data_IF_961210571324
#
_entry.id   IF_961210571324
#
_cell.length_a   1.000
_cell.length_b   1.000
_cell.length_c   1.000
_cell.angle_alpha   90.00
_cell.angle_beta   90.00
_cell.angle_gamma   90.00
#
_symmetry.space_group_name_H-M   'P 1'
#
loop_
_entity.id
_entity.type
_entity.pdbx_description
1 polymer ?
#
# COMPACT_ATOMS: atom_id res chain seq x y z
N UNK A 1 1.37 -16.49 -18.54
CA UNK A 1 -0.15 -15.52 -19.56
C UNK A 1 -0.39 -14.14 -18.70
N UNK A 2 -0.13 -13.50 -20.11
CA UNK A 2 -0.22 -12.06 -19.93
C UNK A 2 -1.76 -11.67 -19.05
N UNK A 3 -1.65 -10.60 -18.05
CA UNK A 3 -2.95 -9.94 -18.05
C UNK A 3 -3.34 -8.64 -18.90
N UNK A 4 -4.93 -8.63 -18.99
CA UNK A 4 -5.45 -7.78 -19.56
C UNK A 4 -5.37 -6.04 -18.76
N UNK A 5 -5.23 -5.16 -19.40
CA UNK A 5 -5.90 -3.63 -19.43
C UNK A 5 -6.85 -3.61 -17.49
N UNK A 6 -7.83 -4.47 -18.21
CA UNK A 6 -9.23 -4.99 -17.82
C UNK A 6 -8.77 -5.10 -15.90
N UNK A 7 -8.23 -6.57 -16.21
CA UNK A 7 -7.86 -7.45 -14.91
C UNK A 7 -6.93 -6.66 -14.23
N UNK A 8 -6.35 -6.18 -14.61
CA UNK A 8 -5.05 -5.07 -13.57
C UNK A 8 -5.98 -4.28 -12.82
N UNK A 9 -6.94 -3.45 -13.51
CA UNK A 9 -7.63 -2.33 -12.80
C UNK A 9 -8.30 -3.01 -11.95
N UNK A 10 -9.42 -3.98 -11.80
CA UNK A 10 -10.28 -5.16 -11.43
C UNK A 10 -9.31 -5.25 -9.82
N UNK A 11 -8.18 -5.91 -9.86
CA UNK A 11 -6.94 -6.18 -9.00
C UNK A 11 -6.73 -5.01 -8.00
N UNK A 12 -6.45 -4.15 -8.69
CA UNK A 12 -6.32 -2.47 -7.75
C UNK A 12 -6.99 -2.18 -7.23
N UNK A 13 -8.29 -1.90 -8.24
CA UNK A 13 -9.79 -1.71 -7.08
C UNK A 13 -10.04 -2.05 -6.27
N UNK A 14 -9.95 -3.77 -6.28
CA UNK A 14 -9.90 -4.82 -5.09
C UNK A 14 -9.00 -4.64 -3.89
N UNK A 15 -8.04 -4.23 -4.27
CA UNK A 15 -6.90 -3.99 -2.92
C UNK A 15 -7.24 -2.70 -2.26
N UNK A 16 -7.63 -1.74 -2.91
CA UNK A 16 -8.16 -0.51 -2.39
C UNK A 16 -9.22 -0.46 -1.51
N UNK A 17 -10.51 -1.47 -1.92
CA UNK A 17 -11.34 -2.11 -0.50
C UNK A 17 -11.36 -2.44 0.31
N UNK A 18 -10.99 -1.95 1.21
CA UNK A 18 -10.27 -2.65 2.65
C UNK A 18 -10.70 -1.65 3.59
N UNK A 19 -10.95 -2.50 4.83
CA UNK A 19 -11.74 -1.91 6.11
C UNK A 19 -10.30 -0.79 6.53
N UNK A 20 -9.14 -1.11 6.31
CA UNK A 20 -8.13 -0.05 6.66
C UNK A 20 -8.14 0.73 6.24
N UNK A 21 -8.48 0.99 4.67
CA UNK A 21 -8.78 2.27 4.11
C UNK A 21 -10.10 3.20 4.76
N UNK A 22 -10.93 2.78 5.25
CA UNK A 22 -11.86 3.32 5.90
C UNK A 22 -11.87 3.89 7.45
N UNK A 23 -10.66 2.89 8.11
CA UNK A 23 -10.32 3.18 9.56
C UNK A 23 -9.90 4.36 9.23
N UNK A 24 -8.60 4.67 8.19
CA UNK A 24 -7.74 5.69 7.93
C UNK A 24 -8.76 7.13 7.83
N UNK A 25 -9.90 7.00 7.01
CA UNK A 25 -10.89 7.47 6.61
C UNK A 25 -11.57 7.95 8.02
N UNK A 26 -12.12 7.19 8.96
CA UNK A 26 -12.64 7.72 10.34
C UNK A 26 -11.56 8.59 11.07
N UNK A 27 -10.45 8.17 11.05
CA UNK A 27 -9.22 8.93 11.73
C UNK A 27 -9.10 10.61 11.35
N UNK A 28 -9.30 10.30 10.08
CA UNK A 28 -8.97 11.78 9.12
C UNK A 28 -10.29 12.45 9.72
N UNK A 29 -11.68 11.83 9.46
CA UNK A 29 -12.78 12.59 10.01
C UNK A 29 -13.15 13.00 11.21
N UNK A 30 -12.68 12.15 11.97
CA UNK A 30 -13.13 12.84 13.72
C UNK A 30 -12.04 13.42 14.26
N UNK A 31 -10.63 13.74 13.43
CA UNK A 31 -9.58 14.37 14.09
C UNK A 31 -9.74 15.98 13.15
N UNK A 32 -9.68 15.93 12.17
CA UNK A 32 -9.32 17.08 10.90
C UNK A 32 -10.39 18.10 10.67
N UNK A 33 -10.25 19.49 10.35
CA UNK A 33 -11.73 20.49 10.48
C UNK A 33 -12.17 19.81 8.67
N UNK A 34 -13.41 19.61 8.94
CA UNK A 34 -14.21 19.41 7.30
C UNK A 34 -13.69 19.97 6.20
N UNK A 35 -13.75 21.22 6.58
CA UNK A 35 -13.57 22.22 5.12
C UNK A 35 -12.07 22.14 4.97
N UNK A 36 -10.79 21.98 5.45
CA UNK A 36 -9.63 22.18 5.55
C UNK A 36 -9.28 20.13 4.75
N UNK A 37 -9.81 19.34 4.89
CA UNK A 37 -9.37 18.14 4.75
C UNK A 37 -9.32 16.96 3.26
N UNK A 38 -9.79 18.25 2.85
CA UNK A 38 -10.07 17.11 1.33
C UNK A 38 -9.09 17.84 0.62
N UNK A 39 -8.48 18.74 0.46
CA UNK A 39 -7.31 19.17 -0.62
C UNK A 39 -5.67 18.17 0.20
N UNK A 40 -5.65 18.03 1.15
CA UNK A 40 -4.34 17.37 1.84
C UNK A 40 -4.84 15.99 1.53
N UNK A 41 -6.06 15.33 1.76
CA UNK A 41 -6.60 14.29 1.26
C UNK A 41 -6.04 13.86 -0.30
N UNK A 42 -6.29 14.52 -0.89
CA UNK A 42 -6.55 14.27 -2.64
C UNK A 42 -5.15 14.51 -3.14
N UNK A 43 -4.30 15.27 -2.54
CA UNK A 43 -2.98 15.68 -2.65
C UNK A 43 -2.33 14.39 -2.18
N UNK A 44 -2.56 13.86 -1.58
CA UNK A 44 -1.53 12.65 -0.85
C UNK A 44 -1.95 11.26 -1.16
N UNK A 45 -3.21 11.55 -2.16
CA UNK A 45 -3.81 10.31 -3.18
C UNK A 45 -2.77 10.27 -4.11
N UNK A 46 -2.70 11.84 -5.08
CA UNK A 46 -2.36 12.04 -6.06
C UNK A 46 -0.72 12.11 -6.33
N UNK A 47 0.07 12.12 -5.28
CA UNK A 47 1.12 11.77 -5.23
C UNK A 47 1.70 10.57 -4.90
N UNK A 48 1.02 9.82 -4.09
CA UNK A 48 1.11 8.36 -3.62
C UNK A 48 0.70 7.48 -5.28
N UNK A 49 -0.22 7.62 -5.86
CA UNK A 49 -0.47 7.31 -6.71
C UNK A 49 0.21 7.40 -8.30
N UNK A 50 0.89 8.49 -8.36
CA UNK A 50 1.78 8.86 -9.10
C UNK A 50 2.97 7.77 -8.94
N UNK A 51 3.50 8.10 -7.83
CA UNK A 51 4.80 7.10 -7.50
C UNK A 51 4.84 5.63 -7.69
N UNK A 52 3.25 4.82 -7.56
CA UNK A 52 2.39 3.78 -7.30
C UNK A 52 2.50 3.63 -8.92
N UNK A 53 2.67 4.58 -9.56
CA UNK A 53 2.62 4.74 -11.61
C UNK A 53 3.96 4.24 -11.91
N UNK A 54 4.66 4.94 -11.48
CA UNK A 54 5.85 4.91 -11.89
C UNK A 54 6.88 3.76 -11.49
N UNK A 55 6.62 3.06 -10.26
CA UNK A 55 7.07 1.82 -9.57
C UNK A 55 6.72 0.78 -10.23
N UNK A 56 5.15 0.80 -10.50
CA UNK A 56 4.65 -0.52 -11.48
C UNK A 56 4.81 -0.27 -12.28
N UNK A 57 5.24 0.67 -12.99
CA UNK A 57 6.14 0.76 -14.50
C UNK A 57 7.15 0.26 -14.80
N UNK A 58 8.32 0.60 -13.68
CA UNK A 58 9.07 -0.50 -14.01
C UNK A 58 8.95 -2.19 -14.02
N UNK A 59 8.06 -2.72 -12.62
CA UNK A 59 8.29 -4.29 -13.29
C UNK A 59 7.61 -4.37 -14.36
N UNK A 60 6.74 -3.49 -15.00
CA UNK A 60 5.76 -4.14 -16.19
C UNK A 60 6.37 -3.74 -17.59
N UNK A 61 7.82 -2.81 -17.46
CA UNK A 61 8.97 -3.35 -18.60
C UNK A 61 9.82 -3.83 -18.09
N UNK A 62 10.21 -4.67 -17.54
CA UNK A 62 11.53 -5.08 -17.03
C UNK A 62 10.79 -6.90 -16.73
N UNK A 63 9.64 -6.83 -16.94
CA UNK A 63 8.85 -8.36 -16.12
C UNK A 63 9.36 -9.27 -15.09
N UNK A 64 9.85 -8.53 -14.14
CA UNK A 64 10.21 -8.60 -12.63
C UNK A 64 9.27 -8.45 -11.76
N UNK A 65 9.48 -9.20 -10.74
CA UNK A 65 8.41 -9.04 -9.61
C UNK A 65 8.82 -7.29 -8.70
N UNK A 66 8.37 -6.93 -8.26
CA UNK A 66 8.81 -5.57 -6.88
C UNK A 66 9.98 -6.28 -6.43
N UNK A 67 10.41 -6.85 -5.85
CA UNK A 67 12.05 -7.40 -5.44
C UNK A 67 12.89 -7.29 -5.75
N UNK A 68 12.54 -8.38 -7.24
CA UNK A 68 13.87 -8.63 -8.24
C UNK A 68 14.28 -6.79 -9.06
N UNK A 69 13.02 -6.15 -9.01
CA UNK A 69 13.18 -4.90 -10.09
C UNK A 69 14.66 -3.86 -9.30
N UNK A 70 14.55 -4.29 -7.57
CA UNK A 70 15.32 -3.99 -7.05
C UNK A 70 16.87 -4.04 -6.85
N UNK A 71 17.10 -4.81 -7.40
CA UNK A 71 18.40 -5.50 -8.09
C UNK A 71 19.03 -5.02 -8.88
N UNK A 72 19.07 -3.76 -9.59
CA UNK A 72 19.53 -3.16 -11.00
C UNK A 72 20.19 -2.02 -9.47
N UNK A 73 19.24 -1.57 -8.64
CA UNK A 73 19.82 -0.13 -8.17
C UNK A 73 20.26 -0.79 -7.13
N UNK A 74 19.80 -1.89 -6.19
CA UNK A 74 20.81 -2.05 -4.79
C UNK A 74 21.57 -2.80 -4.72
N UNK A 75 21.69 -3.81 -6.16
CA UNK A 75 22.53 -5.64 -5.88
C UNK A 75 21.85 -5.83 -5.68
N UNK A 76 22.05 -7.47 -5.89
CA UNK A 76 21.78 -8.76 -5.22
C UNK A 76 21.53 -8.76 -3.67
N UNK A 77 22.54 -8.40 -2.62
CA UNK A 77 22.21 -7.90 -1.54
C UNK A 77 21.33 -7.22 -0.90
N UNK A 78 21.00 -6.28 -1.42
CA UNK A 78 19.98 -5.27 -1.47
C UNK A 78 19.27 -5.54 -1.60
N UNK A 79 18.72 -5.60 -2.85
CA UNK A 79 17.10 -6.72 -3.29
C UNK A 79 16.84 -7.57 -2.16
N UNK A 80 17.63 -8.63 -1.76
CA UNK A 80 17.20 -9.49 -0.49
C UNK A 80 16.82 -8.95 1.03
N UNK A 81 17.66 -7.64 1.09
CA UNK A 81 17.79 -6.77 2.08
C UNK A 81 15.87 -6.17 1.90
N UNK A 82 15.64 -5.66 0.80
CA UNK A 82 14.59 -5.39 0.58
C UNK A 82 13.71 -6.01 0.57
N UNK A 83 13.28 -7.30 0.40
CA UNK A 83 12.37 -8.56 0.07
C UNK A 83 12.18 -9.06 1.47
N UNK A 84 12.99 -9.36 2.41
CA UNK A 84 12.96 -9.49 3.72
C UNK A 84 12.13 -8.47 4.77
N UNK A 85 12.64 -7.66 4.31
CA UNK A 85 11.26 -6.33 5.01
C UNK A 85 10.19 -6.29 4.31
N UNK A 86 9.72 -6.49 2.88
CA UNK A 86 8.58 -6.70 2.25
C UNK A 86 8.01 -7.71 2.84
N UNK A 87 8.88 -8.88 3.35
CA UNK A 87 7.88 -9.97 3.64
C UNK A 87 7.06 -10.00 5.05
N UNK A 88 8.09 -9.28 5.76
CA UNK A 88 8.13 -8.56 7.27
C UNK A 88 6.37 -7.93 7.46
N UNK A 89 6.75 -6.83 6.32
CA UNK A 89 5.43 -5.86 6.52
C UNK A 89 4.00 -6.48 5.63
N UNK A 90 4.52 -7.58 4.90
CA UNK A 90 2.96 -7.81 4.63
C UNK A 90 2.57 -9.03 5.43
N UNK A 91 3.17 -9.73 5.89
CA UNK A 91 2.77 -10.56 7.37
C UNK A 91 2.18 -9.46 8.35
N UNK A 92 2.47 -8.73 8.60
CA UNK A 92 2.13 -7.95 9.80
C UNK A 92 0.83 -6.84 9.26
N UNK A 93 0.66 -6.82 7.55
CA UNK A 93 -0.69 -6.23 6.97
C UNK A 93 -1.63 -7.24 6.98
N UNK A 94 -1.53 -8.54 6.63
CA UNK A 94 -1.86 -9.57 6.39
C UNK A 94 -2.60 -9.76 8.18
N UNK A 95 -2.03 -9.68 9.22
CA UNK A 95 -2.23 -9.59 10.65
C UNK A 95 -3.13 -8.55 10.94
N UNK A 96 -2.91 -7.15 10.97
CA UNK A 96 -3.94 -5.95 10.86
C UNK A 96 -5.07 -5.92 10.13
N UNK A 97 -5.14 -6.20 8.34
CA UNK A 97 -6.26 -6.19 8.32
C UNK A 97 -7.42 -7.95 8.64
N UNK A 98 -6.69 -8.88 9.35
CA UNK A 98 -7.17 -10.14 10.09
C UNK A 98 -7.96 -9.65 11.03
N UNK A 99 -7.43 -8.71 12.08
CA UNK A 99 -7.80 -8.02 12.84
C UNK A 99 -8.69 -7.74 13.11
N UNK A 100 -8.58 -6.51 12.00
CA UNK A 100 -9.65 -5.43 11.56
C UNK A 100 -10.78 -5.91 11.43
N UNK A 101 -10.74 -6.91 10.23
CA UNK A 101 -11.85 -7.51 9.59
C UNK A 101 -12.71 -8.20 10.79
N UNK A 102 -11.87 -8.96 11.63
CA UNK A 102 -12.50 -9.85 12.94
C UNK A 102 -13.05 -8.42 14.19
N UNK A 103 -12.37 -7.85 14.12
CA UNK A 103 -13.14 -6.61 14.94
C UNK A 103 -14.46 -6.39 14.40
N UNK A 104 -14.61 -5.76 13.40
CA UNK A 104 -15.98 -5.18 12.58
C UNK A 104 -16.61 -6.50 12.31
N UNK A 105 -16.37 -7.50 12.36
CA UNK A 105 -17.59 -8.80 12.44
C UNK A 105 -18.01 -8.94 13.98
N UNK A 106 -16.91 -8.48 14.85
CA UNK A 106 -17.79 -9.00 16.18
C UNK A 106 -18.21 -7.57 16.59
N UNK A 107 -18.13 -6.18 16.28
CA UNK A 107 -19.26 -5.61 16.04
C UNK A 107 -20.69 -5.92 15.72
N UNK A 108 -20.76 -6.76 14.91
CA UNK A 108 -22.14 -7.11 14.19
C UNK A 108 -22.89 -8.14 15.33
N UNK A 109 -22.66 -8.49 16.18
CA UNK A 109 -23.06 -8.70 17.04
C UNK A 109 -23.38 -10.71 16.48
N UNK A 110 -22.13 -11.13 16.10
CA UNK A 110 -22.55 -12.81 15.76
C UNK A 110 -21.63 -13.49 16.86
N UNK A 111 -22.41 -15.08 17.00
CA UNK A 111 -22.09 -15.62 17.90
C UNK A 111 -20.65 -16.15 18.17
N UNK A 112 -19.57 -15.48 17.27
CA UNK A 112 -18.25 -15.88 17.04
C UNK A 112 -17.43 -15.18 17.59
N UNK A 113 -16.47 -15.76 18.93
CA UNK A 113 -15.48 -14.66 19.35
C UNK A 113 -14.19 -14.58 17.99
N UNK A 114 -13.32 -13.61 18.77
CA UNK A 114 -12.99 -12.98 17.79
C UNK A 114 -11.56 -13.72 17.46
N UNK A 115 -11.01 -14.40 18.40
CA UNK A 115 -9.86 -15.61 18.12
C UNK A 115 -10.70 -16.12 16.77
N UNK A 116 -11.52 -17.38 16.94
CA UNK A 116 -12.21 -18.05 16.46
C UNK A 116 -12.40 -17.15 14.54
N UNK A 117 -12.88 -15.73 14.86
CA UNK A 117 -13.52 -15.11 13.38
C UNK A 117 -11.58 -14.73 12.95
N UNK A 118 -10.90 -14.55 13.57
CA UNK A 118 -9.26 -14.39 12.76
C UNK A 118 -8.65 -15.41 12.04
N UNK A 119 -8.90 -17.06 12.81
CA UNK A 119 -8.86 -18.34 12.69
C UNK A 119 -9.86 -18.21 11.09
N UNK A 120 -11.34 -18.25 11.43
CA UNK A 120 -11.87 -18.40 10.29
C UNK A 120 -11.08 -17.45 8.76
N UNK A 121 -11.20 -16.18 8.99
CA UNK A 121 -10.77 -14.99 7.98
C UNK A 121 -8.97 -15.83 7.53
N UNK A 122 -7.89 -16.11 8.14
CA UNK A 122 -6.96 -17.03 7.87
C UNK A 122 -7.30 -18.17 7.11
N UNK A 123 -7.79 -18.83 7.36
CA UNK A 123 -8.06 -19.90 6.09
C UNK A 123 -8.91 -19.55 5.01
N UNK A 124 -9.66 -18.57 5.00
CA UNK A 124 -10.45 -18.30 3.58
C UNK A 124 -9.25 -17.36 2.84
N UNK A 125 -8.16 -16.73 3.50
CA UNK A 125 -7.16 -15.74 2.49
C UNK A 125 -6.39 -17.38 2.51
N UNK A 126 -5.82 -18.18 3.30
CA UNK A 126 -5.33 -19.18 2.76
C UNK A 126 -5.60 -20.33 1.39
N UNK A 127 -7.13 -20.39 1.80
CA UNK A 127 -7.68 -21.38 0.52
C UNK A 127 -7.91 -20.53 -0.89
N UNK A 128 -7.82 -18.69 -0.54
CA UNK A 128 -7.94 -17.99 -1.78
C UNK A 128 -6.06 -18.25 -2.44
N UNK A 129 -5.40 -17.86 -1.56
CA UNK A 129 -4.21 -17.98 -1.99
C UNK A 129 -3.30 -19.47 -3.07
N UNK A 130 -4.03 -20.57 -2.35
CA UNK A 130 -3.62 -21.66 -2.50
C UNK A 130 -4.58 -22.03 -4.46
N UNK A 131 -5.67 -21.48 -4.21
CA UNK A 131 -6.60 -21.32 -5.28
C UNK A 131 -5.61 -20.81 -6.62
N UNK A 132 -5.59 -19.57 -6.05
CA UNK A 132 -4.51 -18.34 -6.66
C UNK A 132 -5.39 -17.92 -7.89
N UNK A 133 -4.39 -16.61 -8.15
CA UNK A 133 -5.36 -15.59 -8.72
C UNK A 133 -5.51 -16.15 -10.45
N UNK A 134 -5.25 -17.08 -11.23
CA UNK A 134 -5.14 -17.19 -12.43
C UNK A 134 -6.47 -18.29 -12.36
N UNK A 135 -6.77 -18.93 -11.39
CA UNK A 135 -8.15 -19.75 -11.17
C UNK A 135 -9.09 -19.01 -10.86
N UNK A 136 -9.11 -18.28 -10.28
CA UNK A 136 -9.87 -17.22 -9.70
C UNK A 136 -10.58 -16.01 -9.97
N UNK A 137 -9.70 -15.61 -11.75
CA UNK A 137 -10.05 -14.33 -12.01
C UNK A 137 -11.25 -13.85 -12.02
N UNK A 138 -11.87 -15.07 -12.81
CA UNK A 138 -13.91 -14.62 -13.02
C UNK A 138 -15.07 -14.63 -11.40
N UNK A 139 -14.14 -15.23 -10.21
CA UNK A 139 -14.95 -15.08 -9.37
C UNK A 139 -14.59 -13.75 -9.23
N UNK A 140 -13.03 -13.52 -9.23
CA UNK A 140 -12.43 -12.22 -8.47
C UNK A 140 -13.63 -10.99 -8.92
N UNK A 141 -13.78 -10.77 -9.81
CA UNK A 141 -14.61 -10.08 -10.38
C UNK A 141 -15.48 -9.97 -10.20
N UNK A 142 -16.65 -11.08 -10.00
CA UNK A 142 -17.93 -10.93 -9.42
C UNK A 142 -17.77 -10.57 -8.33
N UNK A 143 -17.41 -11.05 -7.75
CA UNK A 143 -16.68 -10.81 -5.91
C UNK A 143 -16.36 -9.16 -5.72
N UNK A 144 -15.93 -8.68 -6.70
CA UNK A 144 -15.44 -7.71 -6.73
C UNK A 144 -16.62 -6.45 -7.10
N UNK A 145 -17.51 -6.88 -7.85
CA UNK A 145 -18.71 -6.03 -8.71
C UNK A 145 -19.92 -6.19 -7.97
N UNK A 146 -20.01 -6.59 -6.40
CA UNK A 146 -20.56 -7.51 -5.79
C UNK A 146 -20.18 -6.68 -4.40
N UNK A 147 -19.32 -6.20 -4.10
CA UNK A 147 -18.56 -5.69 -3.17
C UNK A 147 -18.83 -3.99 -3.58
N UNK A 148 -18.24 -3.61 -5.07
CA UNK A 148 -18.85 -2.37 -5.29
C UNK A 148 -20.28 -1.79 -5.09
N UNK A 149 -21.12 -2.17 -5.56
CA UNK A 149 -22.76 -2.63 -5.56
C UNK A 149 -22.73 -2.27 -3.84
N UNK A 150 -22.38 -2.86 -2.86
CA UNK A 150 -22.66 -2.89 -1.50
C UNK A 150 -22.07 -1.90 -0.97
N UNK A 151 -21.17 -1.39 -1.07
CA UNK A 151 -20.34 0.10 -0.69
C UNK A 151 -21.03 0.59 -1.40
N UNK A 152 -21.86 0.94 -2.53
CA UNK A 152 -22.30 2.31 -3.04
C UNK A 152 -23.68 1.66 -2.38
N UNK A 153 -24.18 1.43 -1.82
CA UNK A 153 -25.51 1.29 -1.09
C UNK A 153 -25.39 1.92 -0.15
N UNK A 154 -24.05 1.27 0.56
CA UNK A 154 -23.54 1.57 2.07
C UNK A 154 -22.85 3.50 2.21
N UNK A 155 -22.53 4.03 1.16
CA UNK A 155 -22.25 5.39 0.92
C UNK A 155 -23.67 5.64 0.80
N UNK A 156 -24.63 5.53 0.08
CA UNK A 156 -26.13 6.24 -0.07
C UNK A 156 -26.90 6.03 0.99
N UNK A 157 -26.96 5.24 2.09
CA UNK A 157 -27.00 5.02 3.39
C UNK A 157 -26.69 5.64 4.23
N UNK A 158 -25.35 6.17 4.37
CA UNK A 158 -24.60 6.98 5.36
C UNK A 158 -25.22 8.66 4.88
N UNK A 159 -25.11 8.83 3.48
CA UNK A 159 -25.27 10.56 3.48
C UNK A 159 -26.70 10.65 3.97
N UNK A 160 -27.83 9.57 4.13
CA UNK A 160 -29.06 10.03 4.76
C UNK A 160 -28.96 9.74 5.79
N UNK A 161 -28.08 9.85 7.11
CA UNK A 161 -27.88 9.67 8.38
C UNK A 161 -27.11 11.01 8.66
N UNK A 162 -28.49 12.15 9.47
CA UNK A 162 -28.31 13.07 10.02
C UNK A 162 -26.67 13.12 10.97
N UNK A 163 -26.33 14.05 10.03
CA UNK A 163 -24.85 14.18 11.36
C UNK A 163 -25.12 14.46 12.72
N UNK A 164 -24.14 13.47 14.07
CA UNK A 164 -24.31 14.02 15.15
C UNK A 164 -24.19 15.18 16.12
N UNK A 165 -25.37 15.50 16.39
CA UNK A 165 -25.68 17.20 17.01
C UNK A 165 -24.76 17.38 17.98
N UNK A 166 -23.41 17.84 17.59
CA UNK A 166 -22.08 18.38 18.84
C UNK A 166 -20.88 17.73 18.61
N UNK A 167 -20.92 17.00 17.22
CA UNK A 167 -19.58 16.64 16.61
C UNK A 167 -18.54 17.46 15.53
N UNK A 168 -17.87 18.96 17.30
CA UNK A 168 -16.91 19.22 16.46
C UNK A 168 -16.04 18.59 17.32
N UNK A 169 -15.12 18.24 15.70
CA UNK A 169 -13.92 17.81 16.09
C UNK A 169 -13.29 18.35 16.60
N UNK A 170 -12.26 18.89 17.64
CA UNK A 170 -11.59 19.36 17.89
C UNK A 170 -10.45 19.08 16.99
N UNK A 171 -10.21 20.06 16.01
CA UNK A 171 -9.18 20.17 15.07
C UNK A 171 -7.38 19.65 15.48
N UNK A 172 -7.24 18.34 15.52
CA UNK A 172 -6.25 17.90 16.19
C UNK A 172 -5.03 17.94 14.82
N UNK A 173 -5.53 17.48 13.41
CA UNK A 173 -5.02 16.99 12.70
C UNK A 173 -4.98 18.43 11.21
N UNK A 174 -3.54 18.75 11.24
CA UNK A 174 -3.21 19.51 10.51
C UNK A 174 -2.90 19.55 8.85
N UNK A 175 -3.24 20.37 8.05
CA UNK A 175 -2.93 19.60 6.49
C UNK A 175 -2.07 18.60 6.37
N UNK A 176 -0.78 19.03 6.39
CA UNK A 176 0.65 17.95 6.52
C UNK A 176 0.49 16.37 7.32
N UNK A 177 -0.63 16.64 8.35
CA UNK A 177 -1.28 15.07 9.23
C UNK A 177 -1.86 14.51 8.10
N UNK A 178 -3.09 15.19 7.71
CA UNK A 178 -4.08 14.73 6.72
C UNK A 178 -3.28 14.10 5.45
N UNK A 179 -2.03 14.93 4.80
CA UNK A 179 -1.50 14.40 3.73
C UNK A 179 -0.63 13.36 3.94
N UNK A 180 -0.25 13.33 5.02
CA UNK A 180 0.76 11.96 5.54
C UNK A 180 -0.39 10.76 5.92
N UNK A 181 -1.00 10.99 6.35
CA UNK A 181 -2.19 9.84 6.72
C UNK A 181 -2.01 9.29 4.96
N UNK A 182 -2.71 10.16 4.38
CA UNK A 182 -3.69 9.69 2.75
C UNK A 182 -2.54 9.45 2.28
N UNK A 183 -1.17 9.81 1.59
CA UNK A 183 -0.11 9.35 0.87
C UNK A 183 0.26 7.75 1.34
N UNK A 184 0.46 7.45 2.86
CA UNK A 184 1.08 6.45 3.25
C UNK A 184 0.38 5.51 2.78
N UNK A 185 -0.59 5.09 2.28
CA UNK A 185 -1.68 3.90 1.84
C UNK A 185 -1.29 3.53 0.88
N UNK A 186 -1.16 4.40 -0.30
CA UNK A 186 -0.43 4.04 -1.64
C UNK A 186 0.77 4.03 -1.41
N UNK A 187 1.52 4.46 -0.50
CA UNK A 187 2.91 4.26 -0.49
C UNK A 187 3.19 2.38 0.00
N UNK A 188 2.60 1.94 0.71
CA UNK A 188 2.50 0.97 1.39
C UNK A 188 2.64 -0.42 0.13
N UNK A 189 1.36 -0.06 -0.75
CA UNK A 189 2.24 -0.74 -2.01
C UNK A 189 2.63 -0.62 -2.79
N UNK A 190 3.69 0.00 -2.74
CA UNK A 190 5.02 0.49 -3.91
C UNK A 190 5.65 -0.96 -3.78
N UNK A 191 5.99 -1.54 -2.99
CA UNK A 191 7.18 -3.21 -3.02
C UNK A 191 6.09 -4.07 -3.14
N UNK A 192 4.95 -3.22 -4.01
CA UNK A 192 3.73 -4.92 -4.38
C UNK A 192 3.56 -4.80 -5.88
N UNK A 193 3.43 -3.10 -6.11
CA UNK A 193 2.41 -3.34 -7.07
C UNK A 193 3.24 -4.07 -8.99
N UNK A 194 4.74 -4.44 -8.85
CA UNK A 194 5.42 -4.85 -10.16
C UNK A 194 5.06 -6.22 -9.61
N UNK A 195 4.19 -6.95 -8.88
CA UNK A 195 4.05 -8.19 -8.43
C UNK A 195 3.21 -8.72 -9.66
N UNK A 196 2.25 -7.66 -10.03
CA UNK A 196 0.68 -7.68 -10.85
C UNK A 196 1.21 -7.38 -11.83
N UNK A 197 1.89 -6.47 -12.35
CA UNK A 197 2.38 -5.49 -13.53
C UNK A 197 3.29 -6.22 -14.01
N UNK A 198 3.90 -6.98 -13.55
CA UNK A 198 4.79 -7.86 -14.82
C UNK A 198 4.45 -8.15 -15.40
N UNK A 199 3.57 -9.12 -15.46
CA UNK A 199 2.13 -9.87 -16.45
C UNK A 199 1.64 -9.15 -17.20
N UNK A 200 1.18 -7.81 -17.33
CA UNK A 200 0.78 -7.07 -18.42
C UNK A 200 0.96 -7.06 -19.56
N UNK A 201 -0.06 -7.14 -20.33
CA UNK A 201 0.24 -6.94 -21.69
C UNK A 201 0.23 -5.62 -22.72
N UNK A 202 -0.01 -5.16 -22.22
CA UNK A 202 0.43 -3.43 -22.14
C UNK A 202 0.59 -2.82 -21.31
N UNK A 203 2.38 -2.87 -20.75
CA UNK A 203 2.68 -2.59 -19.56
C UNK A 203 2.47 -0.90 -18.98
N UNK A 204 2.32 0.21 -19.55
CA UNK A 204 2.00 1.80 -19.82
C UNK A 204 0.62 2.07 -18.73
N UNK A 205 -0.28 1.45 -19.98
CA UNK A 205 -1.70 1.22 -19.95
C UNK A 205 -2.39 0.75 -18.90
N UNK A 206 -1.67 -0.54 -18.73
CA UNK A 206 -1.80 -1.65 -17.10
C UNK A 206 -1.98 -0.69 -16.22
N UNK A 207 -0.63 -0.63 -16.11
CA UNK A 207 -0.11 0.10 -14.55
C UNK A 207 -0.90 1.44 -14.50
N UNK A 208 -1.18 2.46 -15.32
CA UNK A 208 -1.96 3.48 -15.37
C UNK A 208 -3.22 3.07 -15.04
N UNK A 209 -3.81 2.17 -15.74
CA UNK A 209 -5.49 1.61 -15.12
C UNK A 209 -5.16 1.12 -13.41
N UNK A 210 -3.93 0.48 -13.02
CA UNK A 210 -3.83 -0.09 -11.65
C UNK A 210 -3.87 1.18 -10.92
N UNK A 211 -3.03 2.34 -11.02
CA UNK A 211 -2.80 3.29 -10.28
C UNK A 211 -4.06 4.16 -9.89
N UNK A 212 -4.63 4.60 -11.01
CA UNK A 212 -5.80 5.16 -11.23
C UNK A 212 -7.15 4.53 -10.30
N UNK A 213 -6.97 2.86 -10.73
CA UNK A 213 -8.31 2.25 -10.20
C UNK A 213 -8.53 2.01 -8.35
N UNK A 214 -6.84 2.06 -8.05
CA UNK A 214 -6.76 1.93 -6.51
C UNK A 214 -6.95 3.55 -5.71
N UNK A 215 -6.32 4.44 -6.68
CA UNK A 215 -6.66 5.73 -5.93
C UNK A 215 -7.45 6.22 -5.92
N UNK A 216 -8.51 6.38 -7.25
CA UNK A 216 -9.98 6.43 -6.84
C UNK A 216 -10.68 5.76 -5.69
N UNK A 217 -10.81 4.26 -5.85
CA UNK A 217 -11.20 3.54 -4.91
C UNK A 217 -10.61 3.78 -3.32
N UNK A 218 -9.43 3.91 -2.79
CA UNK A 218 -9.21 4.29 -2.03
C UNK A 218 -9.70 5.41 -1.20
N UNK A 219 -9.72 6.66 -2.06
CA UNK A 219 -10.24 7.72 -1.73
C UNK A 219 -11.84 7.36 -1.54
N UNK A 220 -12.69 6.62 -2.25
CA UNK A 220 -13.70 6.50 -1.92
C UNK A 220 -14.01 5.81 -0.68
N UNK A 221 -12.88 4.53 0.07
CA UNK A 221 -12.91 4.33 1.22
C UNK A 221 -12.67 5.20 2.34
N UNK A 222 -11.64 6.15 2.30
CA UNK A 222 -11.53 7.13 2.88
C UNK A 222 -12.71 8.36 3.09
N UNK A 223 -13.71 8.66 1.85
CA UNK A 223 -14.74 9.06 2.23
C UNK A 223 -15.81 8.21 3.17
N UNK A 224 -16.38 7.38 2.39
CA UNK A 224 -16.46 6.31 3.59
C UNK A 224 -16.65 6.55 5.18
N UNK A 225 -15.11 6.31 5.05
CA UNK A 225 -14.65 6.33 6.52
C UNK A 225 -14.72 8.15 7.24
N UNK A 226 -14.65 9.15 6.64
CA UNK A 226 -15.11 10.51 6.76
C UNK A 226 -16.66 10.60 7.07
N UNK A 227 -17.65 9.98 6.89
CA UNK A 227 -18.54 10.28 6.56
C UNK A 227 -19.32 9.41 7.49
N UNK A 228 -18.48 7.94 8.24
CA UNK A 228 -18.98 7.12 9.24
C UNK A 228 -18.48 7.89 10.47
N UNK A 229 -17.70 9.14 10.59
CA UNK A 229 -16.58 9.62 11.42
C UNK A 229 -18.35 11.04 12.14
N UNK A 230 -18.85 11.16 11.51
CA UNK A 230 -19.87 12.36 11.10
C UNK A 230 -21.14 11.78 11.84
N UNK A 231 -21.69 10.73 11.97
CA UNK A 231 -22.98 9.47 12.09
C UNK A 231 -23.07 9.49 13.53
N UNK A 232 -22.04 9.38 14.51
CA UNK A 232 -22.28 9.31 15.97
C UNK A 232 -22.46 7.85 15.99
N UNK A 233 -21.73 7.21 15.28
CA UNK A 233 -21.23 5.52 15.18
C UNK A 233 -19.92 5.57 16.39
N UNK A 234 -19.49 6.47 16.91
CA UNK A 234 -18.70 6.37 17.78
C UNK A 234 -17.35 5.82 16.95
N UNK A 235 -17.10 6.45 15.96
CA UNK A 235 -15.86 5.93 14.74
C UNK A 235 -16.20 4.41 14.81
N UNK A 236 -16.67 3.85 14.62
CA UNK A 236 -16.94 2.39 14.78
C UNK A 236 -17.52 1.65 13.03
N UNK A 237 -17.04 0.72 12.59
CA UNK A 237 -17.59 0.33 10.98
C UNK A 237 -18.25 -0.25 11.43
N UNK A 238 -18.61 -1.29 12.53
CA UNK A 238 -19.87 -2.24 12.22
C UNK A 238 -21.26 -1.53 12.89
N UNK A 239 -20.92 -0.59 13.73
CA UNK A 239 -22.22 0.06 14.39
C UNK A 239 -22.40 1.19 13.03
N UNK A 240 -21.93 1.88 12.15
CA UNK A 240 -22.22 2.42 10.90
C UNK A 240 -22.82 1.59 10.12
N UNK A 241 -22.34 0.36 9.85
CA UNK A 241 -23.13 -0.59 9.21
C UNK A 241 -24.38 -1.03 9.84
N UNK A 242 -24.92 -1.56 11.01
CA UNK A 242 -26.24 -1.78 11.62
C UNK A 242 -26.98 -0.20 11.62
N UNK A 243 -26.32 0.89 11.65
CA UNK A 243 -27.25 2.25 10.95
C UNK A 243 -27.64 2.24 9.63
N UNK A 244 -26.60 1.73 9.08
CA UNK A 244 -27.21 2.08 7.92
C UNK A 244 -28.13 0.83 6.90
N UNK A 245 -28.89 -0.01 8.27
CA UNK A 245 -29.60 -0.80 8.01
C UNK A 245 -28.71 -2.40 7.07
N UNK A 246 -27.47 -2.40 7.01
CA UNK A 246 -26.82 -3.44 6.76
C UNK A 246 -26.36 -4.65 7.25
N UNK A 247 -27.18 -5.40 8.31
CA UNK A 247 -27.06 -6.66 8.74
C UNK A 247 -26.29 -7.63 7.93
N UNK A 248 -26.81 -8.37 7.57
CA UNK A 248 -26.30 -9.46 6.60
C UNK A 248 -25.60 -8.71 5.34
N UNK A 249 -25.96 -7.85 4.67
CA UNK A 249 -25.04 -7.27 3.23
C UNK A 249 -23.58 -6.84 4.31
N UNK A 250 -23.22 -5.76 5.11
CA UNK A 250 -22.66 -5.36 6.06
C UNK A 250 -21.47 -6.75 6.41
N UNK A 251 -21.99 -7.87 6.70
CA UNK A 251 -21.28 -8.95 7.04
C UNK A 251 -19.99 -9.47 5.73
N UNK A 252 -21.08 -9.62 4.60
CA UNK A 252 -20.65 -9.74 3.38
C UNK A 252 -19.34 -8.49 3.19
N UNK A 253 -19.69 -7.28 3.25
CA UNK A 253 -18.85 -6.64 2.93
C UNK A 253 -17.47 -6.65 3.90
N UNK A 254 -17.82 -6.55 4.87
CA UNK A 254 -16.35 -7.32 5.56
C UNK A 254 -15.72 -8.26 5.57
N UNK A 255 -15.47 -9.55 5.22
CA UNK A 255 -15.81 -10.60 4.95
C UNK A 255 -14.67 -10.55 3.52
N UNK A 256 -15.33 -10.16 2.89
CA UNK A 256 -14.78 -10.33 1.43
C UNK A 256 -13.75 -8.74 0.84
N UNK A 257 -14.02 -7.56 1.39
CA UNK A 257 -12.91 -6.78 1.77
C UNK A 257 -11.69 -7.48 2.29
N UNK A 258 -11.87 -7.89 3.61
CA UNK A 258 -10.73 -8.45 3.99
C UNK A 258 -10.24 -9.59 3.21
N UNK A 259 -10.70 -10.74 2.90
CA UNK A 259 -10.17 -11.67 2.04
C UNK A 259 -9.34 -11.25 1.15
N UNK A 260 -10.04 -10.19 0.35
CA UNK A 260 -9.46 -10.10 -1.19
C UNK A 260 -8.58 -8.92 -0.87
N UNK A 261 -8.67 -8.42 0.00
CA UNK A 261 -6.77 -7.19 0.18
C UNK A 261 -5.97 -8.13 0.64
N UNK A 262 -6.62 -9.10 1.90
CA UNK A 262 -5.82 -10.12 2.42
C UNK A 262 -5.33 -10.98 1.32
N UNK A 263 -5.69 -11.54 0.58
CA UNK A 263 -4.94 -12.72 -1.02
C UNK A 263 -4.34 -11.68 -1.41
N UNK A 264 -4.20 -10.84 -1.96
CA UNK A 264 -2.83 -9.79 -2.47
C UNK A 264 -1.85 -9.78 -1.53
N UNK A 265 -1.99 -9.29 -0.34
CA UNK A 265 -0.66 -8.79 0.24
C UNK A 265 0.00 -10.04 0.81
N UNK A 266 -0.84 -11.72 1.06
CA UNK A 266 0.03 -12.42 1.17
C UNK A 266 0.38 -13.49 0.10
N UNK A 267 -0.29 -13.45 -1.00
CA UNK A 267 0.70 -13.72 -2.42
C UNK A 267 1.63 -12.99 -2.41
N UNK A 268 2.48 -11.72 -2.82
CA UNK A 268 2.90 -10.75 -2.64
C UNK A 268 4.42 -11.24 -1.69
N UNK A 269 3.93 -11.50 -0.54
CA UNK A 269 4.86 -12.31 0.31
C UNK A 269 5.33 -13.57 0.18
N UNK A 270 4.75 -14.03 -0.38
CA UNK A 270 5.23 -15.62 -1.11
C UNK A 270 6.55 -14.93 -2.36
N UNK A 271 6.04 -14.27 -3.18
CA UNK A 271 6.61 -13.27 -4.62
C UNK A 271 7.71 -13.28 -3.91
N UNK A 272 7.93 -12.09 -2.96
CA UNK A 272 9.15 -11.78 -2.21
C UNK A 272 10.04 -12.71 -1.70
N UNK A 273 9.34 -13.55 -0.76
CA UNK A 273 9.92 -14.64 0.11
C UNK A 273 10.78 -15.48 -0.83
N UNK A 274 10.38 -16.01 -2.33
CA UNK A 274 10.97 -16.19 -3.08
C UNK A 274 12.23 -15.30 -4.38
N UNK A 275 11.87 -14.16 -3.49
CA UNK A 275 12.97 -13.12 -4.29
C UNK A 275 14.55 -13.24 -3.59
N UNK A 276 14.38 -13.85 -2.21
CA UNK A 276 15.41 -14.10 -1.12
C UNK A 276 16.01 -15.29 -1.26
N UNK A 277 14.67 -16.55 -1.83
CA UNK A 277 15.16 -17.83 -1.58
C UNK A 277 14.70 -17.99 -2.78
N UNK A 278 15.47 -18.52 -3.77
CA UNK A 278 14.27 -18.86 -5.56
C UNK A 278 14.09 -20.21 -5.51
N UNK A 279 14.03 -21.10 -4.63
CA UNK A 279 13.84 -22.40 -4.10
C UNK A 279 12.58 -22.36 -3.80
N UNK A 280 11.96 -21.50 -2.24
CA UNK A 280 10.50 -20.88 -2.05
C UNK A 280 9.83 -21.20 -3.13
N UNK A 281 8.43 -21.98 -2.99
CA UNK A 281 7.06 -22.01 -3.44
C UNK A 281 6.33 -20.80 -3.05
N UNK A 282 6.64 -19.53 -3.83
CA UNK A 282 5.36 -18.25 -3.67
C UNK A 282 4.13 -18.98 -3.10
N UNK A 283 3.30 -19.70 -3.03
CA UNK A 283 2.07 -19.82 -2.81
C UNK A 283 2.09 -20.68 -1.56
N UNK A 284 3.30 -21.35 -1.00
CA UNK A 284 3.18 -22.16 -0.02
C UNK A 284 3.47 -21.03 1.25
N UNK A 285 4.35 -20.11 0.46
CA UNK A 285 4.92 -18.91 1.93
C UNK A 285 3.94 -18.02 1.97
N UNK A 286 2.73 -17.65 0.91
CA UNK A 286 1.67 -17.49 0.63
C UNK A 286 1.34 -17.68 2.30
N UNK A 287 0.56 -19.24 2.19
CA UNK A 287 -0.45 -19.62 2.79
C UNK A 287 0.31 -19.61 3.95
N UNK A 288 1.31 -19.85 4.75
CA UNK A 288 2.12 -19.93 5.62
C UNK A 288 1.84 -18.66 6.53
N UNK A 289 1.75 -17.15 5.63
CA UNK A 289 2.09 -15.92 5.57
C UNK A 289 0.39 -16.08 6.36
N UNK A 290 -0.28 -16.43 5.41
CA UNK A 290 -1.76 -16.16 6.38
C UNK A 290 -2.24 -16.69 7.41
N UNK A 291 -1.88 -17.89 7.81
CA UNK A 291 -1.96 -18.59 9.28
C UNK A 291 -1.25 -18.03 10.06
N UNK A 292 -0.09 -17.48 9.80
CA UNK A 292 0.96 -16.64 11.10
C UNK A 292 -0.16 -15.94 10.84
N UNK A 293 -0.56 -14.64 10.22
CA UNK A 293 -1.41 -13.70 10.34
C UNK A 293 -2.54 -13.77 11.38
N UNK A 294 -3.00 -15.15 11.69
CA UNK A 294 -4.10 -15.28 12.99
C UNK A 294 -3.25 -15.25 14.27
N UNK A 295 -2.11 -15.77 14.44
CA UNK A 295 -1.67 -15.69 15.79
C UNK A 295 -1.10 -13.94 16.11
N UNK A 296 -0.38 -13.20 15.00
CA UNK A 296 -0.59 -11.93 15.42
C UNK A 296 -1.46 -10.91 15.82
N UNK A 297 -2.81 -11.00 14.77
CA UNK A 297 -3.68 -10.80 14.82
C UNK A 297 -4.73 -10.99 16.59
N UNK A 298 -4.41 -12.60 16.91
CA UNK A 298 -4.96 -12.62 17.99
C UNK A 298 -3.69 -11.99 19.39
N UNK A 299 -2.76 -11.90 18.91
CA UNK A 299 -1.63 -10.94 20.17
C UNK A 299 -1.70 -10.00 20.26
N UNK A 300 -2.63 -9.10 19.45
CA UNK A 300 -2.73 -7.50 19.54
C UNK A 300 -1.76 -6.71 18.96
N UNK A 301 -1.86 -7.46 17.71
CA UNK A 301 -0.92 -6.26 16.98
C UNK A 301 -1.37 -5.13 16.63
N UNK A 302 -2.74 -4.95 16.49
CA UNK A 302 -3.44 -3.46 16.46
C UNK A 302 -2.71 -2.61 17.31
N UNK A 303 -1.96 -2.81 18.62
CA UNK A 303 -1.86 -2.32 19.95
C UNK A 303 -0.47 -1.13 18.94
N UNK A 304 0.01 -1.55 18.05
CA UNK A 304 1.35 -1.52 17.59
C UNK A 304 1.31 -0.78 15.68
N UNK A 305 0.39 -1.02 15.42
CA UNK A 305 -0.52 -0.34 14.02
C UNK A 305 -0.01 1.03 13.81
N UNK A 306 0.23 2.04 14.43
CA UNK A 306 0.35 3.31 13.60
C UNK A 306 1.87 3.30 13.59
N UNK A 307 2.74 2.70 14.06
CA UNK A 307 4.09 2.43 15.05
C UNK A 307 4.79 1.83 13.26
N UNK A 308 3.78 0.78 13.01
CA UNK A 308 3.92 -0.15 11.95
C UNK A 308 3.80 0.64 10.47
N UNK A 309 2.80 1.36 10.83
CA UNK A 309 2.46 2.78 9.85
C UNK A 309 3.57 3.38 9.06
N UNK A 310 4.07 4.04 10.43
CA UNK A 310 5.43 5.11 10.00
C UNK A 310 6.69 4.36 9.82
N UNK A 311 6.98 2.93 9.89
CA UNK A 311 7.99 1.70 9.78
C UNK A 311 7.81 1.84 8.27
N UNK A 312 6.65 1.91 7.65
CA UNK A 312 6.50 0.90 6.17
C UNK A 312 6.97 2.35 5.27
N UNK A 313 6.36 3.46 6.02
CA UNK A 313 6.80 4.30 5.21
C UNK A 313 7.97 4.94 5.25
N UNK A 314 9.04 4.86 6.44
CA UNK A 314 10.27 5.17 6.43
C UNK A 314 10.90 4.41 5.94
N UNK A 315 10.46 2.96 4.98
CA UNK A 315 11.63 1.86 4.55
C UNK A 315 11.04 1.84 3.28
N UNK A 316 10.24 2.06 2.60
CA UNK A 316 9.44 1.88 1.11
C UNK A 316 9.75 2.98 0.87
N UNK A 317 9.32 4.25 0.59
CA UNK A 317 9.10 5.54 0.36
C UNK A 317 10.45 6.31 -0.32
N UNK A 318 11.54 6.08 0.57
CA UNK A 318 13.01 6.40 0.20
C UNK A 318 13.70 5.23 -0.85
N UNK A 319 13.59 4.17 -0.33
CA UNK A 319 13.59 2.79 -1.27
C UNK A 319 12.76 3.41 -2.79
N UNK A 320 11.57 3.50 -3.02
CA UNK A 320 10.99 3.66 -4.04
C UNK A 320 11.36 4.82 -5.01
N UNK A 321 12.07 6.23 -4.38
CA UNK A 321 12.39 7.15 -4.40
C UNK A 321 13.97 7.11 -5.30
N UNK A 322 14.71 6.36 -4.56
CA UNK A 322 15.85 6.13 -4.96
C UNK A 322 15.94 4.79 -6.38
N UNK A 323 14.98 3.94 -6.17
CA UNK A 323 14.86 3.12 -7.30
C UNK A 323 14.72 3.63 -8.47
N UNK A 324 13.16 5.04 -8.36
CA UNK A 324 12.84 5.83 -9.40
C UNK A 324 14.05 6.38 -10.39
N UNK A 325 14.47 6.99 -9.11
CA UNK A 325 15.86 7.67 -10.17
C UNK A 325 17.10 6.62 -10.71
N UNK A 326 17.27 5.94 -10.37
CA UNK A 326 17.93 5.02 -10.78
C UNK A 326 17.73 4.15 -12.02
N UNK A 327 16.33 3.71 -12.05
CA UNK A 327 16.10 3.30 -13.10
C UNK A 327 15.82 4.08 -14.53
N UNK A 328 14.81 5.59 -14.06
CA UNK A 328 14.55 6.26 -15.21
C UNK A 328 15.80 7.10 -15.56
N UNK A 329 16.87 7.63 -14.59
CA UNK A 329 18.01 8.71 -15.51
C UNK A 329 19.07 8.06 -14.96
N UNK A 330 19.44 7.07 -14.74
CA UNK A 330 21.05 6.63 -14.44
C UNK A 330 21.06 4.83 -15.85
N UNK A 331 19.95 4.76 -16.56
CA UNK A 331 19.77 3.99 -17.90
C UNK A 331 20.71 2.86 -17.66
N UNK A 332 20.57 2.05 -16.95
CA UNK A 332 21.67 0.61 -16.57
C UNK A 332 22.97 1.14 -16.51
N UNK A 333 23.67 2.40 -15.69
CA UNK A 333 25.01 2.67 -15.20
C UNK A 333 24.64 2.34 -13.99
N UNK A 334 23.98 1.75 -13.22
CA UNK A 334 23.52 1.71 -12.07
C UNK A 334 24.22 0.09 -11.05
N UNK A 335 25.20 -0.62 -12.14
CA UNK A 335 25.10 -2.06 -12.13
C UNK A 335 27.23 -2.07 -11.39
N UNK A 336 27.16 -1.01 -10.78
CA UNK A 336 28.50 -1.32 -10.16
C UNK A 336 28.56 -1.44 -8.28
N UNK A 337 29.43 -2.38 -7.67
CA UNK A 337 29.06 -1.80 -6.45
C UNK A 337 29.50 -0.51 -5.38
N UNK A 338 30.07 0.28 -6.59
CA UNK A 338 30.02 1.80 -5.78
C UNK A 338 28.82 2.52 -6.10
N UNK A 339 28.01 2.20 -7.28
CA UNK A 339 26.88 2.71 -7.34
C UNK A 339 25.55 2.10 -6.23
N UNK A 340 25.45 0.71 -6.11
CA UNK A 340 24.46 0.22 -5.17
C UNK A 340 25.49 0.61 -3.56
N UNK A 341 25.95 0.82 -3.40
CA UNK A 341 26.63 1.66 -1.67
C UNK A 341 25.89 2.95 -2.22
N UNK A 342 25.95 3.59 -3.09
CA UNK A 342 25.91 5.05 -2.70
C UNK A 342 24.33 4.96 -2.96
N UNK A 343 23.50 4.28 -3.94
CA UNK A 343 22.05 4.19 -3.90
C UNK A 343 21.79 3.58 -2.34
N UNK A 344 22.12 2.58 -1.52
CA UNK A 344 21.89 2.38 0.39
C UNK A 344 22.45 3.22 0.95
N UNK A 345 23.07 4.51 0.96
CA UNK A 345 23.28 4.88 1.49
C UNK A 345 22.47 6.43 1.34
N UNK A 346 22.06 6.83 0.09
CA UNK A 346 20.82 7.37 -0.46
C UNK A 346 19.59 6.98 0.15
N UNK A 347 18.81 6.04 0.43
CA UNK A 347 18.31 5.07 0.89
C UNK A 347 18.18 5.20 2.14
N UNK A 348 19.43 5.37 3.21
CA UNK A 348 19.57 5.18 4.31
C UNK A 348 19.75 6.61 5.03
N UNK A 349 19.88 7.43 4.25
CA UNK A 349 19.85 8.83 4.60
C UNK A 349 18.60 9.71 4.47
N UNK A 350 17.74 9.17 3.51
CA UNK A 350 16.13 9.15 3.32
C UNK A 350 14.85 8.51 4.67
N UNK A 351 15.54 7.18 5.32
CA UNK A 351 15.11 6.56 6.13
C UNK A 351 15.53 7.45 7.15
N UNK A 352 17.17 7.86 7.49
CA UNK A 352 17.19 8.55 8.86
C UNK A 352 16.49 9.91 8.79
N UNK A 353 16.58 10.17 8.25
CA UNK A 353 15.60 11.68 8.13
C UNK A 353 14.08 11.67 8.07
N UNK A 354 13.28 10.82 7.36
CA UNK A 354 11.83 10.13 7.83
C UNK A 354 11.76 10.20 9.44
N UNK A 355 12.58 9.65 10.36
CA UNK A 355 13.08 9.38 11.68
C UNK A 355 12.69 10.43 12.39
N UNK A 356 13.64 11.05 12.20
CA UNK A 356 13.66 12.34 12.60
C UNK A 356 12.63 13.81 12.30
N UNK A 357 12.03 13.50 11.08
CA UNK A 357 11.31 14.47 10.82
C UNK A 357 9.68 13.70 11.80
N UNK A 358 9.62 12.54 11.76
CA UNK A 358 7.99 11.82 12.41
C UNK A 358 8.27 11.84 13.60
N UNK A 359 9.51 12.12 14.30
CA UNK A 359 9.27 12.91 15.80
C UNK A 359 9.00 14.62 16.31
N UNK A 360 9.06 15.17 15.62
CA UNK A 360 8.69 16.70 15.19
C UNK A 360 6.57 16.51 15.18
N UNK A 361 6.46 17.86 16.01
CA UNK A 361 5.24 17.76 16.36
C UNK A 361 4.19 18.13 14.61
N UNK A 362 4.96 18.74 14.44
CA UNK A 362 4.38 19.37 13.09
C UNK A 362 5.94 19.54 11.64
N UNK A 363 5.95 18.97 10.57
CA UNK A 363 6.84 19.25 9.37
C UNK A 363 5.93 19.82 8.33
N UNK A 364 6.96 20.64 7.81
CA UNK A 364 6.38 20.95 6.83
C UNK A 364 6.66 19.63 5.63
N UNK A 365 5.62 19.84 4.33
CA UNK A 365 5.86 19.03 3.14
C UNK A 365 5.19 17.08 4.36
N UNK A 366 5.57 17.37 5.34
CA UNK A 366 5.59 15.82 5.98
C UNK A 366 6.63 15.49 5.70
N UNK A 367 6.97 13.84 6.78
CA UNK A 367 8.04 12.96 7.16
C UNK A 367 8.63 12.14 5.44
N UNK A 368 7.26 12.17 5.04
CA UNK A 368 7.46 11.16 3.94
C UNK A 368 7.99 12.12 2.40
N UNK A 369 7.37 13.25 2.14
CA UNK A 369 7.80 13.71 1.24
C UNK A 369 9.33 13.81 1.33
N UNK A 370 9.93 14.56 2.13
CA UNK A 370 11.10 14.99 2.76
C UNK A 370 12.15 13.66 2.60
N UNK A 371 11.96 12.59 2.92
CA UNK A 371 12.39 11.31 3.07
C UNK A 371 12.76 11.05 1.43
N UNK A 372 11.54 11.07 0.49
CA UNK A 372 11.83 10.88 -0.99
C UNK A 372 12.58 12.35 -1.67
N UNK A 373 12.18 13.16 -0.94
CA UNK A 373 12.85 14.27 -1.71
C UNK A 373 14.96 14.01 -1.77
N UNK A 374 15.16 14.03 -0.47
CA UNK A 374 16.31 13.55 0.29
C UNK A 374 16.83 12.68 -0.78
N UNK A 375 16.74 11.67 -0.43
CA UNK A 375 16.80 10.17 -1.48
C UNK A 375 16.80 10.19 -2.52
N UNK A 376 15.64 10.99 -3.40
CA UNK A 376 15.82 10.76 -4.83
C UNK A 376 16.78 12.04 -5.04
N UNK A 377 17.11 12.98 -4.53
CA UNK A 377 18.39 14.27 -5.05
C UNK A 377 19.59 13.18 -4.62
N UNK A 378 19.60 12.43 -3.59
CA UNK A 378 21.04 11.87 -3.41
C UNK A 378 21.66 10.93 -4.06
N UNK A 379 20.49 9.65 -4.82
CA UNK A 379 20.41 9.36 -5.35
C UNK A 379 20.65 10.02 -7.02
N UNK A 380 20.17 11.14 -7.28
CA UNK A 380 20.00 11.99 -8.63
C UNK A 380 21.67 12.63 -8.32
N UNK A 381 22.37 13.45 -7.66
CA UNK A 381 23.47 13.46 -7.16
C UNK A 381 24.77 12.59 -8.47
N UNK A 382 24.53 11.10 -7.68
CA UNK A 382 25.77 10.73 -8.26
C UNK A 382 25.33 10.20 -9.55
N UNK A 383 24.12 10.38 -10.61
CA UNK A 383 23.87 10.42 -11.99
C UNK A 383 25.02 11.46 -12.70
N UNK A 384 24.31 12.68 -11.80
CA UNK A 384 24.68 13.82 -12.41
C UNK A 384 26.39 14.01 -12.07
N UNK A 385 27.04 13.64 -11.22
CA UNK A 385 28.63 13.08 -11.37
C UNK A 385 28.81 12.35 -12.42
N UNK A 386 28.14 11.08 -12.33
CA UNK A 386 28.56 10.51 -13.22
C UNK A 386 29.14 10.73 -15.04
N UNK A 387 27.90 11.92 -15.25
CA UNK A 387 27.12 12.40 -16.46
C UNK A 387 28.79 13.34 -16.98
N UNK A 388 29.06 14.16 -15.67
CA UNK A 388 30.04 15.25 -15.83
C UNK A 388 31.52 14.22 -15.93
N UNK A 389 31.71 13.50 -15.65
CA UNK A 389 32.98 12.82 -15.35
C UNK A 389 33.64 12.03 -16.72
N UNK A 390 32.52 11.47 -17.28
CA UNK A 390 32.18 11.25 -19.07
C UNK A 390 32.26 12.11 -19.84
N UNK A 391 31.46 13.06 -19.93
CA UNK A 391 31.28 13.94 -20.93
C UNK A 391 32.82 14.65 -21.32
N UNK A 392 33.61 14.84 -19.73
CA UNK A 392 34.92 15.42 -20.16
C UNK A 392 35.94 14.60 -20.89
N UNK A 393 35.87 13.44 -20.80
CA UNK A 393 36.33 12.67 -21.93
C UNK A 393 36.33 12.01 -22.97
N UNK A 394 35.50 12.25 -23.48
CA UNK A 394 34.77 12.34 -25.16
C UNK A 394 35.07 13.71 -25.55
N UNK A 395 35.55 14.95 -25.01
CA UNK A 395 35.75 16.23 -25.51
C UNK A 395 37.48 15.86 -25.17
N UNK A 396 37.97 15.14 -24.22
CA UNK A 396 39.57 14.74 -24.62
C UNK A 396 40.04 14.12 -25.65
N UNK A 397 39.26 13.13 -26.12
CA UNK A 397 39.60 12.96 -27.12
C UNK A 397 39.04 13.08 -28.63
N UNK A 398 38.37 14.36 -28.32
CA UNK A 398 37.96 15.03 -29.59
C UNK A 398 39.03 16.31 -30.46
N UNK A 399 39.67 16.46 -28.76
CA UNK A 399 40.51 17.26 -29.10
C UNK A 399 42.12 16.83 -29.46
N UNK A 400 42.42 15.38 -29.61
CA UNK A 400 43.78 14.93 -29.84
C UNK A 400 43.78 13.62 -31.17
N UNK A 401 42.04 14.06 -32.36
CA UNK A 401 42.09 13.98 -33.67
C UNK A 401 41.91 15.34 -33.94
#
# INVERSE_FOLDING_TARGET
>A
MRTSVFSNGIIWFGVAISVSEIEAGIEIGSAAARDSLWLPLVLGHLLGGVMLFFVGLIGARVRLNAMETTASTFGKYGSKFFAALNVFQLLAWVAVLNAQGASALSGLNLPISFPLTCVILAVLIAAWVYVGLKRSANVATVVMAALAVLLAVLSVKLFGIAPASGAKAAAVLGFWNVFEISIAMPISWLPVISDYTKDAEKPVKATAVSAVAYSLASLWMYFIGIEIAGTGADNNIAQAILLAGLGIPGIVIVVLSTVTTNFLAANSAGESAKAIYGKLNPKAAGVVVSVLSAVLAISGIMDHYISFLYLIASVFAPMAAVLLVSFFFAKGRSESLGAWLWNFLAWLAGFAVYQVAGRLDSVFLGPTLIAVIVSAALAYARVLKFLFLNGHATEKDSAHQ
#
